data_IF_088674437458
#
_entry.id   IF_088674437458
#
_cell.length_a   1.000
_cell.length_b   1.000
_cell.length_c   1.000
_cell.angle_alpha   90.00
_cell.angle_beta   90.00
_cell.angle_gamma   90.00
#
_symmetry.space_group_name_H-M   'P 1'
#
loop_
_entity.id
_entity.type
_entity.pdbx_description
1 polymer ?
#
# COMPACT_ATOMS: atom_id res chain seq x y z
N UNK A 1 -11.43 6.47 -15.00
CA UNK A 1 -11.22 5.71 -13.81
C UNK A 1 -9.82 5.78 -13.12
N UNK A 2 -10.13 5.40 -11.39
CA UNK A 2 -9.89 6.25 -10.48
C UNK A 2 -8.93 4.64 -9.67
N UNK A 3 -7.62 4.86 -9.16
CA UNK A 3 -6.97 3.92 -8.51
C UNK A 3 -6.72 4.49 -7.07
N UNK A 4 -6.33 3.73 -6.23
CA UNK A 4 -6.15 4.30 -4.87
C UNK A 4 -4.82 3.35 -4.55
N UNK A 5 -4.48 4.39 -3.76
CA UNK A 5 -2.66 3.87 -2.81
C UNK A 5 -2.81 4.20 -1.62
N UNK A 6 -2.61 3.27 -0.69
CA UNK A 6 -2.39 2.98 0.57
C UNK A 6 -1.21 3.33 0.74
N UNK A 7 -0.76 5.07 1.48
CA UNK A 7 0.38 5.32 1.93
C UNK A 7 0.59 5.28 3.89
N UNK A 8 1.54 4.21 4.28
CA UNK A 8 1.91 4.09 5.27
C UNK A 8 3.57 3.96 5.64
N UNK A 9 3.51 4.32 7.49
CA UNK A 9 4.94 4.48 7.47
C UNK A 9 4.98 2.56 8.20
N UNK A 10 3.96 1.76 8.04
CA UNK A 10 4.21 0.00 7.75
C UNK A 10 4.06 -0.28 6.90
N UNK A 11 4.98 -0.96 6.54
CA UNK A 11 5.18 -1.95 5.03
C UNK A 11 3.52 -3.34 5.25
N UNK A 12 3.47 -3.95 6.78
CA UNK A 12 2.65 -4.82 6.66
C UNK A 12 1.06 -4.04 6.99
N UNK A 13 0.81 -2.80 7.37
CA UNK A 13 -0.19 -2.20 7.83
C UNK A 13 -0.14 -1.70 6.05
N UNK A 14 0.41 -0.98 5.07
CA UNK A 14 -0.66 -0.98 3.89
C UNK A 14 -0.64 -2.48 3.27
N UNK A 15 0.12 -3.29 3.12
CA UNK A 15 -0.58 -4.27 2.93
C UNK A 15 -1.97 -5.14 3.13
N UNK A 16 -1.95 -5.16 4.48
CA UNK A 16 -3.45 -5.71 5.18
C UNK A 16 -3.87 -4.40 4.76
N UNK A 17 -4.00 -3.09 4.77
CA UNK A 17 -5.34 -2.36 3.94
C UNK A 17 -5.51 -2.52 2.83
N UNK A 18 -4.90 -2.95 1.84
CA UNK A 18 -4.82 -3.34 0.53
C UNK A 18 -5.87 -4.64 0.21
N UNK A 19 -5.11 -5.62 1.01
CA UNK A 19 -5.76 -7.24 1.59
C UNK A 19 -7.18 -6.88 1.48
N UNK A 20 -7.83 -6.05 3.09
CA UNK A 20 -9.19 -5.59 3.09
C UNK A 20 -9.77 -4.85 1.98
N UNK A 21 -9.29 -4.28 1.62
CA UNK A 21 -9.66 -3.04 0.42
C UNK A 21 -10.31 -3.90 -0.43
N UNK A 22 -9.48 -5.52 -0.65
CA UNK A 22 -9.82 -6.22 -2.45
C UNK A 22 -11.20 -7.00 -1.60
N UNK A 23 -11.28 -7.19 -0.90
CA UNK A 23 -12.64 -7.89 -0.08
C UNK A 23 -13.78 -7.27 -0.51
N UNK A 24 -13.79 -5.84 -0.53
CA UNK A 24 -14.36 -4.98 -0.70
C UNK A 24 -14.95 -4.68 -1.73
N UNK A 25 -13.93 -4.25 -2.11
CA UNK A 25 -14.13 -3.24 -3.24
C UNK A 25 -14.10 -4.10 -5.05
N UNK A 26 -13.45 -5.57 -4.94
CA UNK A 26 -13.76 -6.32 -5.89
C UNK A 26 -12.42 -6.13 -7.03
N UNK A 27 -12.69 -6.28 -8.38
CA UNK A 27 -11.59 -6.54 -8.86
C UNK A 27 -11.31 -5.18 -10.14
N UNK A 28 -12.49 -4.27 -9.53
CA UNK A 28 -12.58 -3.26 -10.77
C UNK A 28 -11.81 -1.82 -10.28
N UNK A 29 -11.54 -1.72 -8.96
CA UNK A 29 -10.64 -0.74 -8.39
C UNK A 29 -9.59 -1.07 -8.54
N UNK A 30 -7.97 -0.65 -8.82
CA UNK A 30 -6.92 -0.98 -8.96
C UNK A 30 -6.37 -0.34 -7.69
N UNK A 31 -5.73 -0.91 -6.59
CA UNK A 31 -5.71 -0.79 -5.35
C UNK A 31 -3.96 -1.52 -5.15
N UNK A 32 -3.19 -0.35 -4.61
CA UNK A 32 -1.90 -0.91 -4.26
C UNK A 32 -1.17 0.01 -3.50
N UNK A 33 -0.10 -0.43 -2.70
CA UNK A 33 0.25 -0.48 -1.37
C UNK A 33 1.87 0.05 -1.63
N UNK A 34 2.04 1.39 -0.24
CA UNK A 34 3.14 2.61 -0.52
C UNK A 34 3.40 2.12 0.74
N UNK A 35 4.22 1.24 1.59
CA UNK A 35 4.39 0.86 2.87
C UNK A 35 5.77 1.00 3.04
N UNK A 36 5.84 1.72 4.30
CA UNK A 36 7.57 1.75 4.55
C UNK A 36 9.04 2.08 3.84
N UNK A 37 9.68 2.10 4.27
CA UNK A 37 10.95 2.23 3.14
C UNK A 37 11.69 1.27 2.32
N UNK A 38 11.91 1.91 1.28
CA UNK A 38 13.01 1.10 0.51
C UNK A 38 14.11 0.10 1.10
N UNK A 39 14.74 1.09 1.86
CA UNK A 39 16.07 0.83 2.22
C UNK A 39 15.88 1.45 3.50
N UNK A 40 16.63 0.90 4.26
CA UNK A 40 16.17 -0.88 5.00
C UNK A 40 14.79 -1.02 3.86
N UNK A 41 15.01 -1.90 3.60
CA UNK A 41 13.42 -2.48 2.94
C UNK A 41 12.54 -2.71 4.01
N UNK A 42 10.92 -2.39 3.70
CA UNK A 42 9.93 -2.87 5.18
C UNK A 42 10.00 -1.69 6.49
N UNK A 43 11.54 -1.59 6.54
CA UNK A 43 11.61 -0.10 7.82
C UNK A 43 10.28 0.93 8.16
N UNK A 44 10.48 1.00 9.09
CA UNK A 44 8.94 2.21 9.19
C UNK A 44 9.65 3.63 8.94
N UNK A 45 9.09 4.24 8.06
CA UNK A 45 8.82 5.02 7.13
C UNK A 45 8.23 5.28 5.70
N UNK A 46 8.34 6.34 4.92
CA UNK A 46 7.83 6.50 3.90
C UNK A 46 8.60 6.85 2.76
N UNK A 47 8.82 6.22 1.65
CA UNK A 47 9.38 6.28 0.29
C UNK A 47 8.76 6.93 -0.69
N UNK A 48 9.38 7.77 -1.12
CA UNK A 48 9.13 8.35 -2.42
C UNK A 48 9.03 7.67 -3.94
N UNK A 49 9.55 6.42 -3.77
CA UNK A 49 10.24 5.56 -4.74
C UNK A 49 8.84 4.23 -4.82
N UNK A 50 7.74 4.19 -3.65
CA UNK A 50 7.28 3.42 -3.77
C UNK A 50 5.83 3.23 -4.78
N UNK A 51 5.54 1.95 -4.99
CA UNK A 51 4.68 2.18 -6.02
C UNK A 51 4.75 1.88 -7.96
#
# INVERSE_FOLDING_TARGET
MVGVVIVSHSAVLADGVVELARQMGGDEVAVEAAGGMAEPQGAIGTDMQLV
#
